data_IF_651128113703
#
_entry.id   IF_651128113703
#
_cell.length_a   1.000
_cell.length_b   1.000
_cell.length_c   1.000
_cell.angle_alpha   90.00
_cell.angle_beta   90.00
_cell.angle_gamma   90.00
#
_symmetry.space_group_name_H-M   'P 1'
#
loop_
_entity.id
_entity.type
_entity.pdbx_description
1 polymer ?
#
# COMPACT_ATOMS: atom_id res chain seq x y z
N UNK A 1 33.82 -32.80 11.79
CA UNK A 1 32.93 -33.29 11.77
C UNK A 1 32.02 -33.24 13.16
N UNK A 2 31.12 -32.71 13.43
CA UNK A 2 30.10 -32.29 14.53
C UNK A 2 29.12 -32.65 14.28
N UNK A 3 28.17 -33.62 14.28
CA UNK A 3 26.16 -33.86 14.59
C UNK A 3 25.62 -33.89 15.93
N UNK A 4 24.65 -33.19 16.04
CA UNK A 4 23.47 -33.77 16.65
C UNK A 4 22.64 -32.54 15.91
N UNK A 5 21.68 -32.99 14.84
CA UNK A 5 20.58 -33.84 15.36
C UNK A 5 19.44 -32.73 16.49
N UNK A 6 18.08 -33.31 16.06
CA UNK A 6 16.73 -32.46 16.68
C UNK A 6 16.33 -31.30 17.14
N UNK A 7 15.61 -30.88 16.08
CA UNK A 7 13.93 -30.99 16.01
C UNK A 7 12.98 -30.49 17.52
N UNK A 8 12.08 -29.44 17.32
CA UNK A 8 11.43 -29.72 17.93
C UNK A 8 10.68 -28.42 17.52
N UNK A 9 9.18 -28.42 16.67
CA UNK A 9 8.17 -26.82 17.24
C UNK A 9 7.76 -26.65 18.69
N UNK A 10 7.78 -25.01 18.59
CA UNK A 10 7.25 -24.90 20.04
C UNK A 10 6.23 -23.45 19.65
N UNK A 11 5.41 -23.65 19.37
CA UNK A 11 4.32 -22.65 19.41
C UNK A 11 3.44 -22.55 17.90
N UNK A 12 3.44 -23.04 17.13
CA UNK A 12 2.41 -23.39 15.67
C UNK A 12 0.64 -24.11 15.89
N UNK A 13 0.39 -23.25 17.43
CA UNK A 13 -1.21 -23.49 17.31
C UNK A 13 -1.89 -22.13 16.80
N UNK A 14 -1.52 -22.04 16.14
CA UNK A 14 -2.54 -21.14 15.50
C UNK A 14 -3.64 -21.80 14.40
N UNK A 15 -4.79 -21.36 14.65
CA UNK A 15 -5.87 -22.14 13.90
C UNK A 15 -5.95 -21.70 12.66
N UNK A 16 -5.17 -20.73 12.44
CA UNK A 16 -5.18 -19.80 11.11
C UNK A 16 -3.84 -20.14 10.22
N UNK A 17 -4.28 -20.21 9.27
CA UNK A 17 -3.23 -20.50 8.54
C UNK A 17 -1.88 -20.28 8.23
N UNK A 18 -0.87 -20.59 8.00
CA UNK A 18 0.47 -19.89 7.99
C UNK A 18 0.73 -18.82 7.64
N UNK A 19 0.15 -18.63 6.27
CA UNK A 19 0.14 -17.07 6.07
C UNK A 19 -0.54 -16.45 6.43
N UNK A 20 -2.03 -15.97 7.04
CA UNK A 20 -2.39 -15.47 8.19
C UNK A 20 -2.30 -15.90 9.30
N UNK A 21 -1.22 -17.11 10.34
CA UNK A 21 -1.27 -16.58 11.97
C UNK A 21 0.52 -16.99 12.00
N UNK A 22 1.33 -17.67 11.19
CA UNK A 22 2.63 -17.76 11.16
C UNK A 22 3.75 -16.28 11.29
N UNK A 23 4.58 -16.74 11.39
CA UNK A 23 6.14 -16.19 11.04
C UNK A 23 6.20 -15.58 12.68
N UNK A 24 7.41 -14.86 13.10
CA UNK A 24 8.20 -14.58 14.12
C UNK A 24 7.11 -13.78 15.13
N UNK A 25 6.28 -13.09 14.84
CA UNK A 25 5.51 -12.20 15.57
C UNK A 25 3.50 -13.12 15.72
N UNK A 26 3.66 -14.06 14.84
CA UNK A 26 2.01 -14.85 14.26
C UNK A 26 1.24 -13.62 13.71
N UNK A 27 1.64 -12.77 12.80
CA UNK A 27 0.81 -11.58 12.26
C UNK A 27 1.38 -12.08 10.47
N UNK A 28 1.31 -13.01 10.23
CA UNK A 28 1.67 -14.48 8.79
C UNK A 28 2.84 -14.35 8.62
N UNK A 29 3.16 -15.12 7.56
CA UNK A 29 4.73 -15.94 7.09
C UNK A 29 5.31 -14.09 6.44
N UNK A 30 6.28 -13.36 6.86
CA UNK A 30 6.79 -12.70 6.12
C UNK A 30 7.49 -12.93 4.45
N UNK A 31 7.43 -13.77 4.17
CA UNK A 31 7.90 -14.24 2.61
C UNK A 31 6.48 -14.70 1.64
N UNK A 32 5.95 -14.44 2.43
CA UNK A 32 4.30 -15.00 1.48
C UNK A 32 4.57 -13.81 0.83
N UNK A 33 4.12 -13.95 -0.43
CA UNK A 33 3.60 -13.04 -1.94
C UNK A 33 2.27 -13.19 -2.43
N UNK A 34 1.39 -14.00 -1.78
CA UNK A 34 0.53 -14.12 -2.18
C UNK A 34 -0.44 -12.63 -1.74
N UNK A 35 -1.33 -12.21 -2.69
CA UNK A 35 -2.44 -11.34 -2.65
C UNK A 35 -3.46 -11.42 -2.31
N UNK A 36 -4.01 -11.04 -0.87
CA UNK A 36 -5.32 -11.12 -0.53
C UNK A 36 -6.55 -10.41 -1.70
N UNK A 37 -7.56 -10.80 -1.24
CA UNK A 37 -8.58 -10.22 -1.97
C UNK A 37 -8.93 -8.53 -1.59
N UNK A 38 -8.68 -8.16 -0.70
CA UNK A 38 -8.66 -6.82 -0.07
C UNK A 38 -7.10 -5.86 -0.49
N UNK A 39 -6.08 -6.56 -0.84
CA UNK A 39 -5.04 -6.25 -1.24
C UNK A 39 -5.01 -5.77 -2.65
N UNK A 40 -5.20 -6.43 -3.13
CA UNK A 40 -5.75 -6.40 -4.66
C UNK A 40 -6.76 -5.63 -5.16
N UNK A 41 -8.25 -5.18 -3.93
CA UNK A 41 -8.75 -4.70 -4.61
C UNK A 41 -8.54 -3.22 -4.09
N UNK A 42 -8.21 -2.81 -2.70
CA UNK A 42 -8.03 -2.20 -2.06
C UNK A 42 -6.92 -1.34 -1.65
N UNK A 43 -6.23 -1.64 -1.07
CA UNK A 43 -4.82 -1.48 -0.82
C UNK A 43 -3.75 -1.10 -1.63
N UNK A 44 -3.27 -1.76 -2.24
CA UNK A 44 -2.85 -1.71 -3.61
C UNK A 44 -3.04 -0.23 -4.60
N UNK A 45 -4.55 -0.24 -5.03
CA UNK A 45 -5.15 0.64 -5.71
C UNK A 45 -5.01 2.24 -4.43
N UNK A 46 -5.30 1.85 -3.45
CA UNK A 46 -4.89 3.21 -2.27
C UNK A 46 -3.67 3.60 -2.26
N UNK A 47 -2.60 2.38 -2.59
CA UNK A 47 -1.35 2.93 -2.50
C UNK A 47 -0.86 3.72 -3.62
N UNK A 48 -1.75 3.16 -4.72
CA UNK A 48 -1.48 3.25 -6.25
C UNK A 48 -1.54 5.08 -6.45
N UNK A 49 -2.98 5.27 -5.94
CA UNK A 49 -3.64 6.51 -5.87
C UNK A 49 -3.15 7.80 -5.14
N UNK A 50 -2.42 7.25 -4.20
CA UNK A 50 -0.96 8.58 -3.32
C UNK A 50 -0.16 8.37 -4.16
N UNK A 51 0.81 7.55 -4.66
CA UNK A 51 1.66 7.74 -5.71
C UNK A 51 1.59 8.32 -6.90
N UNK A 52 0.53 8.01 -7.66
CA UNK A 52 0.26 8.60 -9.06
C UNK A 52 -0.36 10.04 -8.50
N UNK A 53 -1.03 10.71 -7.73
CA UNK A 53 -1.11 11.99 -7.32
C UNK A 53 0.22 12.75 -7.21
N UNK A 54 1.03 12.20 -6.53
CA UNK A 54 2.16 12.75 -6.43
C UNK A 54 3.71 12.73 -7.54
N UNK A 55 3.58 11.38 -8.31
CA UNK A 55 4.34 11.28 -9.33
C UNK A 55 4.09 11.70 -10.73
N UNK A 56 2.77 11.59 -11.16
CA UNK A 56 2.04 11.47 -12.27
C UNK A 56 0.90 12.82 -12.45
N UNK A 57 0.12 12.98 -11.25
CA UNK A 57 -0.71 13.65 -11.70
C UNK A 57 -0.41 15.03 -10.90
N UNK A 58 0.54 15.55 -10.35
CA UNK A 58 0.80 16.45 -9.51
C UNK A 58 -0.01 18.12 -10.47
N UNK A 59 0.25 18.27 -11.40
CA UNK A 59 -0.41 18.91 -12.09
C UNK A 59 -2.00 19.54 -11.93
N UNK A 60 -2.72 18.18 -12.29
CA UNK A 60 -4.32 17.77 -12.12
C UNK A 60 -4.52 17.67 -10.73
N UNK A 61 -3.79 17.56 -9.64
CA UNK A 61 -4.35 17.93 -8.01
C UNK A 61 -3.99 19.10 -8.02
N UNK A 62 -2.56 20.14 -8.23
CA UNK A 62 -2.61 21.47 -8.38
C UNK A 62 -4.02 21.79 -8.57
N UNK A 63 -4.38 22.01 -9.97
CA UNK A 63 -5.28 22.51 -10.62
C UNK A 63 -6.57 22.48 -10.02
N UNK A 64 -6.92 21.32 -9.59
CA UNK A 64 -8.31 21.03 -8.82
C UNK A 64 -7.61 21.60 -7.48
N UNK A 65 -6.79 21.66 -6.69
CA UNK A 65 -6.98 22.40 -5.37
C UNK A 65 -6.57 23.45 -5.72
N UNK A 66 -6.41 24.55 -6.45
CA UNK A 66 -6.11 25.95 -6.50
C UNK A 66 -8.27 26.02 -6.90
N UNK A 67 -8.45 25.55 -7.86
CA UNK A 67 -10.26 25.45 -8.03
C UNK A 67 -10.78 25.67 -6.72
N UNK A 68 -10.47 24.30 -5.87
CA UNK A 68 -11.25 24.07 -4.95
C UNK A 68 -10.89 25.34 -3.50
N UNK A 69 -9.85 25.64 -4.14
CA UNK A 69 -9.98 26.74 -2.82
C UNK A 69 -10.67 28.39 -3.02
N UNK A 70 -10.40 28.29 -4.56
CA UNK A 70 -11.54 29.61 -5.10
C UNK A 70 -12.76 29.85 -4.86
N UNK A 71 -13.75 28.32 -5.29
CA UNK A 71 -15.19 28.28 -5.20
C UNK A 71 -15.38 27.62 -4.04
N UNK A 72 -14.90 26.89 -2.85
CA UNK A 72 -15.14 26.60 -1.76
C UNK A 72 -16.60 26.04 -1.84
N UNK A 73 -17.49 26.03 -1.26
CA UNK A 73 -18.69 25.86 -1.27
C UNK A 73 -19.44 24.83 -2.55
N UNK A 74 -19.15 26.40 -3.83
CA UNK A 74 -19.54 25.38 -5.40
C UNK A 74 -18.39 24.74 -6.07
N UNK A 75 -17.68 24.05 -5.53
CA UNK A 75 -16.50 23.20 -5.82
C UNK A 75 -17.22 22.10 -6.88
N UNK A 76 -18.65 21.55 -6.18
CA UNK A 76 -19.13 20.21 -6.90
C UNK A 76 -19.78 20.79 -8.34
N UNK A 77 -19.95 21.63 -8.92
CA UNK A 77 -20.08 22.43 -9.61
C UNK A 77 -19.38 22.91 -10.63
N UNK A 78 -18.13 24.17 -9.90
CA UNK A 78 -17.74 24.67 -11.20
C UNK A 78 -15.96 23.84 -11.42
N UNK A 79 -15.78 23.08 -10.02
CA UNK A 79 -14.24 22.29 -10.86
C UNK A 79 -14.58 21.24 -11.11
N UNK A 80 -16.18 20.77 -11.18
CA UNK A 80 -15.90 19.55 -12.48
C UNK A 80 -15.19 19.54 -13.68
N UNK A 81 -14.96 19.84 -14.55
CA UNK A 81 -13.78 20.12 -15.34
C UNK A 81 -12.61 19.56 -14.61
N UNK A 82 -12.60 20.26 -14.09
CA UNK A 82 -10.67 20.11 -12.99
C UNK A 82 -11.00 18.19 -12.74
N UNK A 83 -11.90 18.33 -11.46
CA UNK A 83 -12.11 16.76 -11.12
C UNK A 83 -11.90 15.74 -12.34
N UNK A 84 -12.56 15.77 -13.37
CA UNK A 84 -12.42 14.75 -14.73
C UNK A 84 -11.01 14.68 -14.89
N UNK A 85 -10.22 15.88 -15.16
CA UNK A 85 -8.80 15.93 -15.57
C UNK A 85 -7.98 14.87 -14.42
N UNK A 86 -8.34 14.76 -13.74
CA UNK A 86 -7.63 14.38 -12.32
C UNK A 86 -8.43 13.16 -12.50
N UNK A 87 -9.41 12.41 -12.48
CA UNK A 87 -9.55 11.18 -13.04
C UNK A 87 -9.03 10.46 -13.68
N UNK A 88 -8.96 11.30 -14.64
CA UNK A 88 -9.00 10.47 -16.04
C UNK A 88 -7.29 10.48 -16.44
N UNK A 89 -6.50 11.54 -15.77
CA UNK A 89 -4.79 11.44 -14.92
C UNK A 89 -4.92 9.84 -13.98
N UNK A 90 -5.40 9.54 -13.32
CA UNK A 90 -5.48 8.20 -12.39
C UNK A 90 -5.46 7.11 -13.36
N UNK A 91 -6.57 7.25 -13.71
CA UNK A 91 -7.44 6.03 -14.88
C UNK A 91 -5.58 6.12 -15.50
N UNK A 92 -5.35 6.56 -16.12
CA UNK A 92 -4.45 6.50 -17.57
C UNK A 92 -3.00 5.63 -16.22
N UNK A 93 -2.90 6.30 -14.83
CA UNK A 93 -2.05 5.73 -14.06
C UNK A 93 -2.21 4.20 -13.58
N UNK A 94 -3.58 3.96 -13.69
CA UNK A 94 -4.07 2.44 -13.07
C UNK A 94 -3.64 1.80 -14.09
N UNK A 95 -3.91 2.04 -15.67
CA UNK A 95 -3.96 1.32 -16.98
C UNK A 95 -2.32 0.73 -17.05
N UNK A 96 -1.02 1.17 -16.36
CA UNK A 96 0.29 1.30 -16.63
C UNK A 96 0.68 -0.15 -15.59
N UNK A 97 0.72 -1.14 -16.13
CA UNK A 97 1.39 -2.27 -15.74
C UNK A 97 2.60 -2.08 -14.83
N UNK A 98 4.07 -1.74 -15.32
CA UNK A 98 4.83 -1.50 -14.86
C UNK A 98 4.67 -0.24 -13.39
N UNK A 99 3.40 0.24 -13.38
CA UNK A 99 3.39 1.15 -11.98
C UNK A 99 2.76 0.30 -11.23
N UNK A 100 1.65 -0.53 -11.61
CA UNK A 100 0.63 -1.60 -10.73
C UNK A 100 1.95 -2.67 -10.30
N UNK A 101 2.59 -3.01 -11.00
CA UNK A 101 3.78 -3.95 -10.76
C UNK A 101 4.69 -3.38 -9.54
N UNK A 102 5.09 -1.95 -10.10
CA UNK A 102 5.93 -0.99 -8.57
C UNK A 102 5.62 -1.20 -7.53
N UNK A 103 3.54 -0.36 -7.44
CA UNK A 103 3.40 -0.34 -6.05
C UNK A 103 2.93 -1.58 -5.61
N UNK A 104 2.67 -2.95 -6.04
CA UNK A 104 2.69 -4.12 -5.56
C UNK A 104 3.60 -4.61 -5.08
N UNK A 105 4.97 -4.53 -5.61
CA UNK A 105 6.37 -4.90 -4.66
C UNK A 105 6.67 -4.23 -3.38
N UNK A 106 6.24 -2.96 -3.41
CA UNK A 106 6.40 -1.82 -2.38
C UNK A 106 5.19 -2.17 -1.79
N UNK A 107 4.14 -2.36 -1.27
CA UNK A 107 3.36 -3.17 -0.56
C UNK A 107 3.44 -4.41 -0.34
N UNK A 108 4.03 -5.46 -0.57
CA UNK A 108 4.86 -7.09 -0.02
C UNK A 108 6.01 -6.47 0.26
N UNK A 109 7.06 -5.64 0.15
CA UNK A 109 8.00 -5.07 0.82
C UNK A 109 7.70 -4.62 2.28
N UNK A 110 6.76 -3.67 2.47
CA UNK A 110 6.17 -3.01 3.38
C UNK A 110 5.44 -3.83 4.96
N UNK A 111 4.75 -4.94 3.83
CA UNK A 111 4.04 -6.09 4.56
C UNK A 111 5.01 -7.39 5.34
N UNK A 112 6.12 -7.28 4.44
CA UNK A 112 6.95 -8.21 4.54
C UNK A 112 7.80 -7.83 6.11
N UNK A 113 7.98 -6.48 6.32
CA UNK A 113 8.68 -5.83 7.33
C UNK A 113 7.43 -5.39 8.93
N UNK A 114 6.41 -5.07 8.22
CA UNK A 114 5.63 -5.17 8.97
C UNK A 114 5.58 -6.75 10.14
N UNK A 115 5.95 -8.00 8.89
CA UNK A 115 5.44 -8.96 9.66
C UNK A 115 6.62 -9.63 10.77
N UNK A 116 8.17 -8.68 9.92
CA UNK A 116 8.87 -9.38 10.82
C UNK A 116 9.38 -8.37 11.91
N UNK A 117 8.70 -6.69 12.06
CA UNK A 117 8.75 -6.10 13.13
C UNK A 117 7.77 -5.74 14.05
N UNK A 118 6.46 -5.99 13.61
CA UNK A 118 5.66 -5.30 14.47
C UNK A 118 5.20 -3.96 13.89
N UNK A 119 6.10 -3.24 12.98
CA UNK A 119 5.83 -1.86 13.22
C UNK A 119 5.20 -1.53 11.73
N UNK A 120 4.33 -0.25 11.62
CA UNK A 120 3.38 -0.24 10.60
C UNK A 120 4.42 0.73 9.83
N UNK A 121 4.30 0.80 8.49
CA UNK A 121 5.14 1.69 7.42
C UNK A 121 4.36 2.88 7.79
N UNK A 122 3.63 3.53 8.69
CA UNK A 122 3.00 5.16 9.21
C UNK A 122 3.72 5.43 10.06
N UNK A 123 4.16 4.94 10.99
CA UNK A 123 4.87 4.78 12.58
C UNK A 123 6.56 5.08 12.00
N UNK A 124 6.76 4.46 10.79
CA UNK A 124 8.07 4.36 10.48
C UNK A 124 8.52 5.70 9.43
N UNK A 125 7.53 6.65 8.55
CA UNK A 125 7.43 7.82 8.62
C UNK A 125 7.30 8.69 9.13
N UNK A 126 6.89 8.94 10.76
CA UNK A 126 6.89 9.82 11.74
C UNK A 126 8.51 9.73 12.42
N UNK A 127 8.72 8.45 12.82
CA UNK A 127 10.29 8.49 13.25
C UNK A 127 11.30 8.76 12.34
N UNK A 128 11.32 8.95 11.15
CA UNK A 128 12.32 9.41 9.87
C UNK A 128 12.09 10.91 9.74
N UNK A 129 10.74 11.90 10.73
CA UNK A 129 10.84 13.14 10.71
C UNK A 129 11.25 14.17 11.69
N UNK A 130 11.42 13.10 12.72
CA UNK A 130 12.34 13.38 13.80
C UNK A 130 13.79 13.53 13.75
#
# INVERSE_FOLDING_TARGET
MATTLGNGNEGDDCVLSKSLGGGPLGLGDPDDRSLRKAEKEILIPAKMKEKAKRLKCASEVKDFGECAKQQGLMMPFMCRPKAKSLENCLKAAYSDPAFIALCTEEFLEERAHFRRTGVKAKERKKDAIL
#
